data_IF_021849505827
#
_entry.id   IF_021849505827
#
_cell.length_a   1.000
_cell.length_b   1.000
_cell.length_c   1.000
_cell.angle_alpha   90.00
_cell.angle_beta   90.00
_cell.angle_gamma   90.00
#
_symmetry.space_group_name_H-M   'P 1'
#
loop_
_entity.id
_entity.type
_entity.pdbx_description
1 polymer ?
#
# COMPACT_ATOMS: atom_id res chain seq x y z
N UNK A 1 -15.13 -8.05 24.91
CA UNK A 1 -15.36 -7.47 23.85
C UNK A 1 -14.42 -7.79 22.44
N UNK A 2 -14.78 -8.47 21.78
CA UNK A 2 -13.97 -8.95 21.07
C UNK A 2 -13.71 -8.01 20.13
N UNK A 3 -12.26 -7.54 20.07
CA UNK A 3 -11.40 -6.40 19.14
C UNK A 3 -11.72 -7.08 18.29
N UNK A 4 -12.44 -6.63 17.13
CA UNK A 4 -12.29 -7.00 15.47
C UNK A 4 -11.44 -6.52 14.99
N UNK A 5 -10.28 -7.15 14.79
CA UNK A 5 -8.54 -6.78 14.02
C UNK A 5 -9.03 -6.57 12.51
N UNK A 6 -8.13 -5.45 11.76
CA UNK A 6 -8.46 -5.51 10.42
C UNK A 6 -8.80 -6.70 9.31
N UNK A 7 -9.09 -6.97 8.18
CA UNK A 7 -9.45 -7.55 7.26
C UNK A 7 -8.16 -7.39 6.30
N UNK A 8 -7.83 -8.18 5.48
CA UNK A 8 -6.94 -7.56 4.21
C UNK A 8 -7.05 -8.37 3.28
N UNK A 9 -6.98 -7.91 2.31
CA UNK A 9 -7.00 -8.68 0.55
C UNK A 9 -6.47 -8.25 -0.44
N UNK A 10 -5.78 -8.74 -1.36
CA UNK A 10 -5.25 -7.91 -2.10
C UNK A 10 -6.17 -8.02 -3.70
N UNK A 11 -6.62 -6.83 -4.35
CA UNK A 11 -7.63 -6.69 -5.58
C UNK A 11 -6.44 -6.69 -6.38
N UNK A 12 -5.61 -6.85 -6.69
CA UNK A 12 -4.72 -6.99 -7.84
C UNK A 12 -3.08 -7.55 -7.30
N UNK A 13 -2.80 -8.03 -8.08
CA UNK A 13 -1.68 -8.94 -7.81
C UNK A 13 -0.41 -8.36 -8.89
N UNK A 14 0.18 -6.87 -8.53
CA UNK A 14 0.60 -6.56 -8.93
C UNK A 14 1.93 -7.23 -10.05
N UNK A 15 2.91 -6.67 -10.85
CA UNK A 15 3.82 -6.75 -11.84
C UNK A 15 4.42 -5.61 -12.32
N UNK A 16 6.34 -6.38 -12.32
CA UNK A 16 7.08 -5.29 -12.74
C UNK A 16 8.68 -6.21 -13.77
N UNK A 17 8.86 -5.49 -14.41
CA UNK A 17 10.14 -6.21 -14.94
C UNK A 17 9.99 -6.89 -16.61
N UNK A 18 8.56 -7.43 -16.79
CA UNK A 18 7.96 -7.53 -18.00
C UNK A 18 8.68 -7.35 -19.43
N UNK A 19 8.94 -8.32 -20.33
CA UNK A 19 9.22 -7.85 -21.58
C UNK A 19 8.35 -7.20 -22.38
N UNK A 20 7.35 -7.10 -22.38
CA UNK A 20 5.81 -6.42 -23.14
C UNK A 20 6.03 -4.97 -22.52
N UNK A 21 6.83 -4.89 -21.61
CA UNK A 21 7.07 -3.04 -20.60
C UNK A 21 5.52 -2.64 -20.13
N UNK A 22 5.01 -3.77 -19.54
CA UNK A 22 3.72 -4.03 -18.47
C UNK A 22 4.27 -3.82 -16.91
N UNK A 23 3.47 -2.72 -16.33
CA UNK A 23 3.86 -2.78 -15.11
C UNK A 23 2.11 -2.93 -14.81
N UNK A 24 2.45 -3.10 -13.23
CA UNK A 24 1.21 -2.82 -12.13
C UNK A 24 1.56 -2.92 -11.09
N UNK A 25 0.82 -1.98 -9.98
CA UNK A 25 1.15 -2.29 -8.74
C UNK A 25 0.28 -3.35 -8.15
N UNK A 26 0.54 -3.84 -6.90
CA UNK A 26 -0.19 -4.65 -6.10
C UNK A 26 -1.39 -3.74 -5.57
N UNK A 27 -2.43 -3.97 -5.86
CA UNK A 27 -3.82 -2.95 -5.19
C UNK A 27 -3.92 -3.77 -3.96
N UNK A 28 -4.30 -3.01 -2.77
CA UNK A 28 -4.43 -3.60 -1.41
C UNK A 28 -5.95 -2.97 -0.97
N UNK A 29 -6.92 -4.13 -0.14
CA UNK A 29 -7.59 -3.34 0.10
C UNK A 29 -7.55 -3.90 1.80
N UNK A 30 -8.16 -2.90 2.75
CA UNK A 30 -7.97 -3.71 3.96
C UNK A 30 -9.13 -2.87 4.52
N UNK A 31 -9.86 -3.67 5.61
CA UNK A 31 -11.04 -3.18 6.44
C UNK A 31 -11.19 -3.27 7.16
N UNK A 32 -11.28 -2.10 8.38
CA UNK A 32 -11.64 -2.13 9.94
C UNK A 32 -12.56 -1.66 9.73
N UNK A 33 -13.42 -1.91 10.62
CA UNK A 33 -14.94 -1.43 11.11
C UNK A 33 -15.36 -0.15 10.69
N UNK A 34 -16.31 -0.17 9.65
CA UNK A 34 -16.57 1.09 8.76
C UNK A 34 -15.30 1.84 7.68
N UNK A 35 -14.61 1.68 8.35
CA UNK A 35 -13.36 1.87 7.36
C UNK A 35 -13.04 1.22 6.43
N UNK A 36 -12.80 1.52 4.98
CA UNK A 36 -12.17 0.46 4.22
C UNK A 36 -11.41 1.66 3.33
N UNK A 37 -10.23 0.70 3.27
CA UNK A 37 -8.86 1.57 2.63
C UNK A 37 -8.59 0.90 1.27
N UNK A 38 -8.72 1.09 0.12
CA UNK A 38 -7.69 0.83 -0.93
C UNK A 38 -6.00 1.53 -1.04
N UNK A 39 -4.83 0.60 -1.04
CA UNK A 39 -3.66 0.87 -1.31
C UNK A 39 -3.28 0.61 -2.50
N UNK A 40 -2.81 1.72 -2.83
CA UNK A 40 -2.07 1.97 -4.89
C UNK A 40 -2.53 1.51 -5.46
N UNK A 41 -4.46 1.63 -6.21
CA UNK A 41 -5.30 1.89 -6.94
C UNK A 41 -4.40 2.60 -8.08
N UNK A 42 -3.26 1.85 -8.68
CA UNK A 42 -2.89 2.75 -9.99
C UNK A 42 -2.80 1.62 -11.24
N UNK A 43 -1.90 1.56 -11.87
CA UNK A 43 -2.35 1.01 -13.63
C UNK A 43 -2.47 -0.51 -13.52
N UNK A 44 -3.69 -0.62 -13.77
CA UNK A 44 -4.42 -2.24 -14.00
C UNK A 44 -4.60 -1.78 -15.61
N UNK A 45 -4.41 -3.35 -16.22
CA UNK A 45 -5.06 -3.44 -17.27
C UNK A 45 -6.53 -3.16 -17.74
N UNK A 46 -7.59 -3.12 -16.93
CA UNK A 46 -8.57 -2.29 -17.05
C UNK A 46 -9.18 -1.78 -15.46
N UNK A 47 -9.89 -0.82 -15.28
CA UNK A 47 -11.00 -0.84 -14.28
C UNK A 47 -11.74 -1.91 -13.80
N UNK A 48 -11.70 -2.75 -14.10
CA UNK A 48 -12.77 -3.93 -13.49
C UNK A 48 -11.47 -5.13 -12.91
N UNK A 49 -10.44 -4.65 -13.61
CA UNK A 49 -9.36 -5.44 -12.22
C UNK A 49 -9.40 -4.92 -11.14
N UNK A 50 -9.99 -4.34 -10.26
CA UNK A 50 -9.84 -3.24 -9.25
C UNK A 50 -11.61 -3.69 -8.91
N UNK A 51 -12.17 -3.70 -9.72
CA UNK A 51 -13.99 -3.06 -9.59
C UNK A 51 -14.54 -4.42 -9.07
N UNK A 52 -14.17 -5.37 -9.89
CA UNK A 52 -14.42 -6.77 -9.82
C UNK A 52 -14.86 -7.62 -8.36
N UNK A 53 -13.22 -7.68 -8.43
CA UNK A 53 -12.76 -8.36 -6.75
C UNK A 53 -13.19 -7.08 -5.88
N UNK A 54 -13.32 -5.90 -5.94
CA UNK A 54 -13.95 -5.13 -4.72
C UNK A 54 -15.83 -5.80 -5.15
N UNK A 55 -16.56 -5.91 -5.65
CA UNK A 55 -17.64 -6.31 -5.43
C UNK A 55 -17.71 -7.66 -5.32
N UNK A 56 -17.18 -8.29 -5.24
CA UNK A 56 -17.03 -9.98 -5.37
C UNK A 56 -17.09 -9.68 -3.40
N UNK A 57 -16.76 -9.26 -2.69
CA UNK A 57 -16.52 -9.07 -1.60
C UNK A 57 -17.66 -8.21 -0.83
N UNK A 58 -18.50 -7.51 -2.12
CA UNK A 58 -19.69 -7.24 -1.06
C UNK A 58 -19.54 -5.13 -1.11
N UNK A 59 -18.64 -5.03 -1.89
CA UNK A 59 -18.32 -3.40 -1.77
C UNK A 59 -18.17 -2.68 -2.98
N UNK A 60 -19.00 -1.49 -2.73
CA UNK A 60 -18.63 -0.53 -4.29
C UNK A 60 -17.94 0.02 -4.30
N UNK A 61 -17.64 0.60 -5.38
CA UNK A 61 -16.21 1.99 -4.77
C UNK A 61 -16.49 3.00 -4.49
N UNK A 62 -17.96 3.55 -4.12
CA UNK A 62 -18.27 4.18 -3.36
C UNK A 62 -18.15 4.39 -1.67
N UNK A 63 -18.07 2.74 -1.06
CA UNK A 63 -18.05 2.44 0.05
C UNK A 63 -16.49 2.70 0.47
N UNK A 64 -15.67 3.09 -0.79
CA UNK A 64 -14.02 3.07 0.42
C UNK A 64 -13.71 4.62 0.74
N UNK A 65 -13.72 4.18 2.15
CA UNK A 65 -13.23 5.87 2.69
C UNK A 65 -12.06 6.27 2.46
N UNK A 66 -11.46 5.58 2.48
CA UNK A 66 -9.59 6.35 2.29
C UNK A 66 -9.05 5.32 1.13
N UNK A 67 -8.05 5.92 0.38
CA UNK A 67 -7.23 5.89 -0.70
C UNK A 67 -6.11 6.11 -0.39
N UNK A 68 -4.87 5.32 0.08
CA UNK A 68 -3.51 5.63 0.40
C UNK A 68 -2.81 5.45 -0.85
N UNK A 69 -1.55 6.41 -1.21
CA UNK A 69 -0.76 6.59 -2.08
C UNK A 69 0.56 6.09 -1.11
N UNK A 70 1.07 4.86 -1.83
CA UNK A 70 2.56 4.52 -0.82
C UNK A 70 3.84 5.57 -1.45
N UNK A 71 3.58 5.73 -2.49
CA UNK A 71 3.85 7.70 -3.32
C UNK A 71 3.80 7.77 -4.30
N UNK A 72 4.20 8.67 -5.49
CA UNK A 72 3.84 9.49 -6.03
C UNK A 72 4.02 9.22 -7.29
N UNK A 73 4.33 7.46 -7.96
CA UNK A 73 4.66 7.01 -9.36
C UNK A 73 3.06 6.91 -9.80
N UNK A 74 2.83 7.24 -10.91
CA UNK A 74 1.49 7.26 -11.94
C UNK A 74 1.23 5.86 -11.54
N UNK A 75 1.88 4.72 -11.98
CA UNK A 75 1.43 3.67 -11.66
C UNK A 75 0.68 2.91 -10.78
N UNK A 76 1.13 3.97 -9.36
CA UNK A 76 0.42 3.34 -8.25
C UNK A 76 -0.68 4.53 -8.02
N UNK A 77 -1.19 5.16 -8.72
CA UNK A 77 -1.79 6.10 -8.42
C UNK A 77 -3.19 6.69 -9.16
N UNK A 78 -2.78 6.04 -10.68
CA UNK A 78 -3.74 6.01 -12.11
C UNK A 78 -5.06 6.25 -11.77
N UNK A 79 -5.63 4.93 -11.24
CA UNK A 79 -6.84 4.64 -10.80
C UNK A 79 -7.44 4.85 -9.64
N UNK A 80 -6.95 6.00 -8.75
CA UNK A 80 -7.80 6.89 -7.64
C UNK A 80 -9.00 6.98 -8.02
N UNK A 81 -9.27 7.92 -8.97
CA UNK A 81 -10.44 8.45 -9.50
C UNK A 81 -11.47 7.76 -9.51
N UNK A 82 -10.81 6.12 -9.07
CA UNK A 82 -12.67 5.50 -9.07
C UNK A 82 -13.02 5.62 -7.84
N UNK A 83 -12.47 6.31 -6.96
CA UNK A 83 -13.30 5.83 -5.22
C UNK A 83 -13.03 7.65 -5.03
N UNK A 84 -14.43 7.76 -5.58
CA UNK A 84 -15.31 9.27 -5.33
C UNK A 84 -15.59 10.10 -4.44
N UNK A 85 -15.51 9.20 -3.49
CA UNK A 85 -15.72 9.18 -1.80
C UNK A 85 -14.93 9.76 -0.83
N UNK A 86 -14.06 8.79 -1.14
CA UNK A 86 -12.64 8.47 -0.79
C UNK A 86 -11.96 9.84 0.25
N UNK A 87 -11.24 9.66 1.39
CA UNK A 87 -10.37 10.93 1.49
C UNK A 87 -8.73 9.96 1.13
N UNK A 88 -7.94 11.06 0.86
CA UNK A 88 -6.83 10.49 -0.17
C UNK A 88 -5.26 10.72 0.25
N UNK A 89 -4.76 9.92 0.86
CA UNK A 89 -3.43 9.88 2.01
C UNK A 89 -2.02 9.83 1.13
N UNK A 90 -1.59 10.75 1.62
CA UNK A 90 0.27 10.22 1.31
C UNK A 90 0.77 10.82 2.47
N UNK A 91 2.51 11.39 1.96
CA UNK A 91 3.51 11.26 3.06
C UNK A 91 3.20 12.20 3.92
N UNK A 92 2.48 13.54 3.69
CA UNK A 92 2.33 15.06 4.06
C UNK A 92 0.90 15.65 4.22
N UNK A 93 0.09 15.11 3.94
CA UNK A 93 -1.25 15.56 3.64
C UNK A 93 -2.59 14.62 3.30
N UNK A 94 -3.71 15.03 3.95
CA UNK A 94 -5.00 14.47 3.46
C UNK A 94 -5.44 15.50 2.51
N UNK A 95 -6.00 14.31 1.38
CA UNK A 95 -7.21 15.22 0.71
C UNK A 95 -8.44 14.63 0.34
N UNK A 96 -9.09 15.73 0.43
CA UNK A 96 -11.01 14.96 0.31
C UNK A 96 -11.70 16.57 -0.43
N UNK A 97 -12.07 15.98 -1.89
CA UNK A 97 -12.84 16.83 -3.15
C UNK A 97 -11.76 18.15 -3.29
N UNK A 98 -11.87 19.52 -2.61
CA UNK A 98 -10.68 20.77 -2.72
C UNK A 98 -10.08 20.81 -1.46
N UNK A 99 -9.92 20.37 -0.56
CA UNK A 99 -9.86 20.43 0.59
C UNK A 99 -8.38 19.28 0.41
N UNK A 100 -7.42 20.34 1.23
CA UNK A 100 -6.38 19.82 1.68
C UNK A 100 -5.69 20.02 2.90
N UNK A 101 -5.59 18.58 3.59
CA UNK A 101 -4.94 18.69 5.34
C UNK A 101 -3.58 18.69 5.37
N UNK A 102 -2.64 19.34 6.20
CA UNK A 102 -1.50 19.34 6.35
C UNK A 102 -1.54 18.18 7.42
N UNK A 103 -0.98 17.25 7.78
CA UNK A 103 -0.37 16.19 7.93
C UNK A 103 0.66 15.06 7.63
N UNK A 104 1.06 15.13 8.15
CA UNK A 104 3.00 13.91 8.14
C UNK A 104 1.64 12.20 8.52
N UNK A 105 2.29 11.78 7.48
CA UNK A 105 2.10 10.25 7.55
C UNK A 105 2.90 9.31 8.83
N UNK A 106 3.79 10.14 9.24
CA UNK A 106 4.37 9.15 10.37
C UNK A 106 3.64 8.75 11.40
N UNK A 107 3.00 8.08 11.98
CA UNK A 107 2.73 7.30 13.12
C UNK A 107 0.89 7.60 13.05
N UNK A 108 0.46 8.38 11.74
CA UNK A 108 -0.37 8.50 11.67
C UNK A 108 -1.90 7.63 11.66
N UNK A 109 -2.86 7.51 12.22
CA UNK A 109 -4.15 6.56 12.27
C UNK A 109 -5.44 6.92 11.54
N UNK A 110 -5.80 5.73 10.62
CA UNK A 110 -7.10 6.32 9.75
C UNK A 110 -7.82 5.15 10.58
N UNK A 111 -7.31 4.07 11.08
CA UNK A 111 -8.17 3.67 11.96
C UNK A 111 -7.85 3.11 13.40
N UNK A 112 -8.19 2.66 14.12
CA UNK A 112 -7.51 1.65 15.51
C UNK A 112 -6.37 0.67 15.36
N UNK A 113 -6.73 -0.03 13.71
CA UNK A 113 -6.14 -1.29 13.15
C UNK A 113 -5.00 -0.55 12.24
N UNK A 114 -5.03 0.42 11.56
CA UNK A 114 -4.76 0.42 10.42
C UNK A 114 -3.94 2.43 10.49
N UNK A 115 -2.28 2.29 9.95
CA UNK A 115 -1.74 3.43 10.14
C UNK A 115 -0.65 3.77 9.20
N UNK A 116 -0.42 4.30 9.46
CA UNK A 116 0.63 4.97 8.23
C UNK A 116 2.29 5.54 8.98
N UNK A 117 3.60 4.92 7.86
CA UNK A 117 4.47 5.19 8.83
C UNK A 117 5.63 6.05 7.70
N UNK A 118 6.63 7.07 7.58
CA UNK A 118 7.33 7.23 6.51
C UNK A 118 8.62 5.99 6.68
N UNK A 119 8.83 5.71 5.29
CA UNK A 119 9.83 4.66 4.33
C UNK A 119 10.74 5.19 3.33
N UNK A 120 11.37 6.61 3.47
CA UNK A 120 11.48 6.77 2.22
C UNK A 120 12.94 5.65 1.72
N UNK A 121 13.30 5.78 0.55
CA UNK A 121 14.15 5.54 -0.20
C UNK A 121 13.90 5.38 -1.72
N UNK A 122 12.82 4.61 -1.96
CA UNK A 122 12.11 4.51 -3.35
C UNK A 122 12.25 5.62 -3.44
N UNK A 123 11.46 6.51 -3.09
CA UNK A 123 11.34 8.13 -3.14
C UNK A 123 11.22 8.59 -1.98
N UNK A 124 11.60 10.17 -1.87
CA UNK A 124 12.01 10.58 -0.63
C UNK A 124 10.73 10.24 0.51
N UNK A 125 8.97 10.49 -0.58
CA UNK A 125 7.83 10.30 0.06
C UNK A 125 7.36 9.30 0.30
N UNK A 126 7.95 8.01 0.04
CA UNK A 126 7.52 6.93 0.15
C UNK A 126 6.79 6.96 2.18
N UNK A 127 5.63 6.25 1.77
CA UNK A 127 4.90 5.67 3.07
C UNK A 127 4.58 3.77 2.96
N UNK A 128 4.30 3.49 4.26
CA UNK A 128 4.04 2.39 4.67
C UNK A 128 2.20 2.32 5.11
N UNK A 129 1.54 1.20 4.58
CA UNK A 129 0.30 1.32 5.50
C UNK A 129 0.59 -0.06 6.00
N UNK A 130 0.15 0.02 7.48
CA UNK A 130 0.16 -0.91 8.26
C UNK A 130 -0.65 -1.67 8.91
N UNK A 131 -1.53 -2.35 8.57
CA UNK A 131 -2.52 -3.44 9.08
C UNK A 131 -2.38 -3.93 10.14
N UNK A 132 -3.25 -3.96 11.44
CA UNK A 132 -3.14 -4.91 12.31
C UNK A 132 -4.05 -6.18 12.12
N UNK A 133 -3.76 -7.23 11.88
CA UNK A 133 -4.93 -8.50 11.48
C UNK A 133 -5.12 -9.47 12.88
N UNK A 134 -5.76 -10.52 12.65
CA UNK A 134 -5.55 -11.42 13.72
C UNK A 134 -4.79 -12.47 13.48
N UNK A 135 -4.16 -12.49 12.48
CA UNK A 135 -2.93 -13.37 12.16
C UNK A 135 -1.82 -12.73 12.64
N UNK A 136 -1.70 -11.45 12.26
CA UNK A 136 -0.12 -10.38 12.50
C UNK A 136 -0.29 -9.06 11.87
N UNK A 137 0.92 -8.83 11.58
CA UNK A 137 1.27 -7.54 11.18
C UNK A 137 1.12 -7.35 9.28
N UNK A 138 0.03 -6.38 8.77
CA UNK A 138 0.01 -6.61 7.44
C UNK A 138 1.58 -5.85 7.07
N UNK A 139 1.76 -5.59 6.08
CA UNK A 139 2.89 -4.05 5.38
C UNK A 139 2.96 -3.95 4.33
N UNK A 140 1.88 -2.62 3.70
CA UNK A 140 2.07 -2.40 2.34
C UNK A 140 2.97 -1.81 2.36
N UNK A 141 4.06 -1.75 0.91
CA UNK A 141 5.34 -0.47 1.33
C UNK A 141 5.16 -0.75 -0.23
N UNK A 142 6.46 -0.23 -1.20
CA UNK A 142 7.00 0.48 -2.40
C UNK A 142 8.72 -0.06 -1.95
N UNK A 143 9.22 -0.55 -0.55
CA UNK A 143 10.40 -0.89 -0.30
C UNK A 143 10.88 -2.15 -0.92
N UNK A 144 10.08 -2.59 -1.64
CA UNK A 144 10.45 -4.03 -2.64
C UNK A 144 9.36 -3.93 -3.58
N UNK A 145 9.89 -4.30 -4.59
CA UNK A 145 8.74 -4.63 -5.70
C UNK A 145 8.17 -5.73 -5.66
N UNK A 146 8.82 -6.90 -5.30
CA UNK A 146 8.44 -8.35 -5.45
C UNK A 146 9.41 -8.78 -3.94
N UNK A 147 9.06 -10.26 -3.42
CA UNK A 147 10.13 -11.14 -2.69
C UNK A 147 11.40 -10.91 -3.11
N UNK A 148 11.63 -11.32 -4.35
CA UNK A 148 12.64 -11.74 -5.28
C UNK A 148 13.38 -10.78 -5.28
N UNK A 149 12.77 -9.31 -4.69
CA UNK A 149 13.82 -7.83 -5.09
C UNK A 149 13.02 -7.52 -6.52
N UNK A 150 13.79 -6.19 -6.95
CA UNK A 150 15.55 -6.62 -6.94
C UNK A 150 16.27 -6.04 -5.38
N UNK A 151 17.17 -6.99 -5.42
CA UNK A 151 18.10 -6.18 -3.86
C UNK A 151 18.66 -5.09 -3.65
N UNK A 152 18.97 -4.55 -5.11
CA UNK A 152 19.24 -2.68 -5.26
C UNK A 152 18.14 -2.26 -6.67
N UNK A 153 17.26 -1.69 -5.88
CA UNK A 153 16.53 -1.05 -6.77
C UNK A 153 17.12 0.01 -7.56
N UNK A 154 17.20 -0.30 -9.14
CA UNK A 154 17.70 0.72 -9.96
C UNK A 154 17.21 2.10 -9.75
N UNK A 155 15.58 2.44 -9.26
CA UNK A 155 15.25 3.72 -9.81
C UNK A 155 15.10 4.65 -8.25
N UNK A 156 15.22 3.89 -7.16
CA UNK A 156 15.24 4.18 -6.19
C UNK A 156 16.11 5.71 -5.72
N UNK A 157 15.84 6.87 -5.38
CA UNK A 157 16.15 8.41 -5.04
C UNK A 157 17.35 8.23 -4.16
N UNK A 158 17.03 7.11 -2.88
CA UNK A 158 18.40 7.07 -2.27
C UNK A 158 18.36 5.74 -1.30
N UNK A 159 19.58 5.08 -2.19
CA UNK A 159 19.74 3.68 -1.26
C UNK A 159 19.66 3.32 0.09
N UNK A 160 20.66 4.78 0.72
CA UNK A 160 20.62 3.90 1.72
C UNK A 160 19.98 4.21 3.20
N UNK A 161 18.59 5.37 2.42
CA UNK A 161 17.05 5.22 3.01
C UNK A 161 16.68 4.20 2.99
N UNK A 162 16.34 3.41 1.67
CA UNK A 162 15.57 2.66 1.42
C UNK A 162 15.70 1.10 2.09
N UNK A 163 17.93 1.19 2.24
CA UNK A 163 17.92 0.21 3.11
C UNK A 163 17.73 0.28 4.45
N UNK A 164 17.60 1.53 5.38
CA UNK A 164 17.47 2.03 6.17
C UNK A 164 15.83 1.58 6.50
N UNK A 165 14.92 1.76 5.90
CA UNK A 165 13.63 1.73 5.40
C UNK A 165 13.15 -0.25 5.97
N UNK A 166 13.64 -0.73 5.05
CA UNK A 166 13.43 -2.17 4.90
C UNK A 166 14.17 -2.69 6.16
N UNK A 167 15.10 -2.03 6.48
CA UNK A 167 15.28 -2.47 8.35
C UNK A 167 14.05 -2.24 9.33
N UNK A 168 13.73 -1.12 8.91
CA UNK A 168 13.03 -0.73 9.60
C UNK A 168 11.31 -1.16 9.77
N UNK A 169 10.85 -1.79 8.85
CA UNK A 169 9.81 -2.56 8.41
C UNK A 169 9.86 -3.85 8.60
N UNK A 170 11.48 -4.37 8.63
CA UNK A 170 11.53 -5.77 9.40
C UNK A 170 11.24 -5.87 10.68
N UNK A 171 12.06 -4.83 11.51
CA UNK A 171 11.90 -4.58 12.71
C UNK A 171 10.44 -4.40 13.45
N UNK A 172 9.86 -4.23 13.02
CA UNK A 172 7.90 -3.73 12.85
C UNK A 172 7.65 -5.64 13.20
N UNK A 173 8.40 -6.74 13.13
CA UNK A 173 8.26 -7.81 12.95
C UNK A 173 6.99 -8.42 12.04
N UNK A 174 6.52 -8.17 10.81
CA UNK A 174 5.29 -8.11 10.22
C UNK A 174 5.08 -9.55 9.54
N UNK A 175 4.30 -9.80 9.71
CA UNK A 175 3.47 -11.43 9.42
C UNK A 175 3.57 -11.63 8.13
N UNK A 176 3.38 -10.75 7.46
CA UNK A 176 3.49 -10.26 5.79
C UNK A 176 4.18 -8.66 5.56
N UNK A 177 4.68 -9.15 4.13
CA UNK A 177 4.68 -7.79 3.27
C UNK A 177 3.79 -8.02 2.28
N UNK A 178 3.25 -6.72 1.62
CA UNK A 178 2.87 -6.73 0.51
C UNK A 178 3.52 -5.50 -0.59
N UNK A 179 4.23 -6.03 -1.54
CA UNK A 179 5.36 -5.39 -2.46
C UNK A 179 4.62 -3.92 -3.01
N UNK A 180 5.38 -3.68 -3.64
CA UNK A 180 4.80 -3.02 -4.76
C UNK A 180 4.37 -3.27 -6.51
N UNK A 181 4.98 -4.62 -6.73
CA UNK A 181 4.73 -5.33 -8.17
C UNK A 181 4.66 -6.54 -7.94
N UNK A 182 3.81 -6.99 -6.93
CA UNK A 182 3.85 -8.49 -7.00
C UNK A 182 2.96 -9.43 -5.62
N UNK A 183 3.22 -10.60 -5.32
CA UNK A 183 1.73 -11.30 -3.89
C UNK A 183 3.10 -10.62 -2.70
N UNK A 184 1.71 -10.72 -2.20
CA UNK A 184 2.46 -10.82 -0.46
C UNK A 184 3.40 -11.58 -0.12
N UNK A 185 4.58 -11.68 0.53
CA UNK A 185 5.14 -12.52 1.01
C UNK A 185 5.63 -12.83 2.30
N UNK A 186 5.93 -13.80 2.98
CA UNK A 186 6.38 -13.93 4.40
C UNK A 186 7.99 -13.42 4.56
N UNK A 187 8.17 -12.15 5.22
CA UNK A 187 9.50 -12.31 5.11
C UNK A 187 10.51 -13.56 6.37
N UNK A 188 11.33 -13.04 5.36
CA UNK A 188 12.60 -14.44 6.15
C UNK A 188 13.88 -13.54 6.34
N UNK A 189 14.75 -14.28 6.73
CA UNK A 189 16.10 -13.98 6.68
C UNK A 189 16.88 -13.75 5.67
N UNK A 190 16.35 -14.16 4.37
CA UNK A 190 16.81 -13.93 3.10
C UNK A 190 16.38 -12.58 2.31
N UNK A 191 15.28 -12.00 2.96
CA UNK A 191 14.45 -10.83 2.62
C UNK A 191 15.77 -9.24 2.51
N UNK A 192 15.15 -9.16 1.16
CA UNK A 192 16.55 -8.07 0.65
C UNK A 192 17.12 -6.86 1.71
N UNK A 193 17.80 -6.02 2.14
CA UNK A 193 17.78 -4.92 2.66
C UNK A 193 18.82 -4.03 1.67
#
# INVERSE_FOLDING_TARGET
MNHQRAIVDLLYEGYAGRKDHRVAPTVGLIRDRGVVVVVDPGMVPSPAAILDPLSALGLAAEDVTDVVFSHHHPDHTLSAALFVHAAFHDHWATYRHDVWQDRDAEGFKISANVSLIRVPGHSNEDIATLASTEDGLVVFTHAWWTAAGPARDPYASDTEALSRSRVRILGLAPRLIVPGHGPWFEPTRDTPL
#
